data_IF_029486479057
#
_entry.id   IF_029486479057
#
_cell.length_a   1.000
_cell.length_b   1.000
_cell.length_c   1.000
_cell.angle_alpha   90.00
_cell.angle_beta   90.00
_cell.angle_gamma   90.00
#
_symmetry.space_group_name_H-M   'P 1'
#
loop_
_entity.id
_entity.type
_entity.pdbx_description
1 polymer ?
#
# COMPACT_ATOMS: atom_id res chain seq x y z
N UNK A 1 69.36 -7.26 -35.21
CA UNK A 1 68.19 -7.65 -35.25
C UNK A 1 67.46 -7.57 -33.95
N UNK A 2 66.82 -6.85 -33.36
CA UNK A 2 65.98 -7.24 -31.81
C UNK A 2 64.20 -7.28 -32.37
N UNK A 3 63.84 -8.29 -31.79
CA UNK A 3 62.55 -8.36 -31.81
C UNK A 3 61.93 -7.88 -30.98
N UNK A 4 61.02 -6.76 -30.75
CA UNK A 4 60.72 -6.62 -29.54
C UNK A 4 58.71 -7.33 -29.72
N UNK A 5 58.19 -8.35 -28.63
CA UNK A 5 57.08 -8.62 -28.30
C UNK A 5 56.42 -7.88 -27.53
N UNK A 6 55.73 -7.98 -28.47
CA UNK A 6 54.75 -6.57 -27.42
C UNK A 6 53.43 -7.75 -26.65
N UNK A 7 53.28 -7.97 -25.44
CA UNK A 7 52.36 -8.59 -24.97
C UNK A 7 50.96 -7.55 -24.85
N UNK A 8 49.94 -8.04 -24.91
CA UNK A 8 48.84 -6.97 -24.92
C UNK A 8 47.98 -7.69 -24.04
N UNK A 9 47.77 -7.08 -22.75
CA UNK A 9 47.08 -7.35 -21.80
C UNK A 9 45.70 -7.40 -21.97
N UNK A 10 44.55 -8.44 -22.50
CA UNK A 10 43.15 -7.77 -22.40
C UNK A 10 42.39 -7.92 -20.74
N UNK A 11 41.89 -7.02 -20.32
CA UNK A 11 41.33 -6.41 -19.41
C UNK A 11 40.02 -7.04 -19.27
N UNK A 12 39.56 -7.77 -19.26
CA UNK A 12 38.27 -8.71 -19.39
C UNK A 12 37.57 -7.84 -17.98
N UNK A 13 36.58 -7.14 -18.32
CA UNK A 13 35.83 -6.12 -17.46
C UNK A 13 34.89 -7.11 -16.98
N UNK A 14 34.67 -7.53 -16.07
CA UNK A 14 33.69 -8.35 -15.19
C UNK A 14 32.48 -7.09 -14.72
N UNK A 15 31.65 -6.94 -15.67
CA UNK A 15 30.00 -6.82 -15.05
C UNK A 15 29.38 -7.56 -13.69
N UNK A 16 29.59 -7.06 -13.03
CA UNK A 16 28.94 -7.64 -11.91
C UNK A 16 27.14 -6.99 -11.92
N UNK A 17 26.52 -8.05 -12.43
CA UNK A 17 25.11 -7.72 -12.61
C UNK A 17 24.58 -7.45 -10.92
N UNK A 18 24.29 -6.51 -10.52
CA UNK A 18 23.08 -6.36 -9.20
C UNK A 18 22.28 -6.85 -9.63
N UNK A 19 21.41 -7.78 -8.17
CA UNK A 19 20.38 -8.62 -8.37
C UNK A 19 19.22 -7.36 -8.62
N UNK A 20 18.50 -7.38 -9.89
CA UNK A 20 17.32 -6.19 -9.65
C UNK A 20 16.57 -6.39 -8.28
N UNK A 21 15.74 -5.23 -7.76
CA UNK A 21 14.94 -5.36 -6.52
C UNK A 21 13.74 -6.48 -6.81
N UNK A 22 13.64 -7.38 -6.13
CA UNK A 22 12.19 -8.23 -6.10
C UNK A 22 10.96 -7.01 -6.51
N UNK A 23 10.03 -7.24 -7.61
CA UNK A 23 9.26 -6.90 -7.63
C UNK A 23 8.02 -7.46 -7.26
N UNK A 24 6.69 -6.71 -7.03
CA UNK A 24 5.71 -7.43 -6.19
C UNK A 24 4.99 -8.54 -6.94
N UNK A 25 5.52 -8.81 -8.52
CA UNK A 25 5.17 -10.17 -9.14
C UNK A 25 5.74 -11.09 -8.64
N UNK A 26 7.18 -10.98 -7.90
CA UNK A 26 7.12 -12.16 -7.03
C UNK A 26 6.64 -13.01 -5.56
N UNK A 27 5.35 -12.28 -5.91
CA UNK A 27 4.33 -13.13 -4.62
C UNK A 27 3.79 -13.86 -5.00
N UNK A 28 3.16 -15.09 -4.49
CA UNK A 28 2.08 -15.97 -4.80
C UNK A 28 0.94 -15.21 -4.87
N UNK A 29 1.01 -13.73 -4.78
CA UNK A 29 -0.18 -13.28 -5.34
C UNK A 29 0.10 -11.82 -5.80
N UNK A 30 -0.31 -11.47 -6.82
CA UNK A 30 0.66 -10.08 -7.35
C UNK A 30 0.03 -8.80 -6.55
N UNK A 31 0.23 -7.59 -6.20
CA UNK A 31 0.64 -6.73 -5.33
C UNK A 31 -1.48 -6.44 -5.30
N UNK A 32 -2.04 -6.40 -6.44
CA UNK A 32 -3.57 -6.56 -6.36
C UNK A 32 -4.59 -7.05 -5.44
N UNK A 33 -3.91 -8.23 -5.14
CA UNK A 33 -4.55 -9.30 -4.48
C UNK A 33 -4.13 -9.00 -2.97
N UNK A 34 -2.41 -9.10 -2.84
CA UNK A 34 -2.30 -8.94 -1.32
C UNK A 34 -2.79 -7.81 -0.97
N UNK A 35 -3.00 -6.89 -1.23
CA UNK A 35 -3.76 -5.28 -1.31
C UNK A 35 -5.10 -5.65 -0.76
N UNK A 36 -5.79 -6.08 -2.09
CA UNK A 36 -7.23 -6.59 -1.65
C UNK A 36 -7.40 -7.14 0.05
N UNK A 37 -6.89 -8.28 -0.20
CA UNK A 37 -6.78 -9.15 1.21
C UNK A 37 -6.42 -8.32 2.59
N UNK A 38 -5.46 -7.60 2.28
CA UNK A 38 -4.81 -6.24 3.55
C UNK A 38 -6.31 -5.86 3.80
N UNK A 39 -6.93 -4.81 2.98
CA UNK A 39 -7.63 -3.87 3.21
C UNK A 39 -8.91 -4.09 3.63
N UNK A 40 -9.02 -5.89 3.24
CA UNK A 40 -10.57 -6.66 3.71
C UNK A 40 -10.12 -7.00 5.06
N UNK A 41 -9.41 -7.60 5.76
CA UNK A 41 -8.76 -7.74 6.85
C UNK A 41 -8.87 -6.51 7.81
N UNK A 42 -8.11 -5.56 7.17
CA UNK A 42 -8.17 -4.28 7.76
C UNK A 42 -9.36 -3.51 8.31
N UNK A 43 -10.12 -3.45 6.75
CA UNK A 43 -11.40 -2.40 6.95
C UNK A 43 -12.43 -2.99 7.47
N UNK A 44 -12.95 -4.57 6.39
CA UNK A 44 -14.08 -4.83 6.52
C UNK A 44 -14.44 -6.04 7.93
N UNK A 45 -13.10 -6.50 8.03
CA UNK A 45 -13.40 -7.45 9.17
C UNK A 45 -12.68 -6.63 10.54
N UNK A 46 -12.17 -5.89 10.47
CA UNK A 46 -11.75 -4.63 11.77
C UNK A 46 -10.54 -5.77 12.53
N UNK A 47 -9.70 -6.41 11.69
CA UNK A 47 -9.01 -7.04 11.95
C UNK A 47 -7.52 -6.41 12.14
N UNK A 48 -6.97 -5.25 12.96
CA UNK A 48 -6.32 -4.30 12.15
C UNK A 48 -5.21 -4.37 12.70
N UNK A 49 -4.78 -5.12 13.71
CA UNK A 49 -3.34 -6.08 14.54
C UNK A 49 -3.01 -7.02 13.49
N UNK A 50 -4.20 -8.07 13.59
CA UNK A 50 -3.95 -9.24 12.18
C UNK A 50 -3.53 -8.65 10.65
N UNK A 51 -4.08 -8.10 10.07
CA UNK A 51 -4.06 -7.49 8.80
C UNK A 51 -2.52 -6.85 8.95
N UNK A 52 -2.19 -5.90 9.66
CA UNK A 52 -0.68 -5.30 9.96
C UNK A 52 0.14 -5.83 9.86
N UNK A 53 0.20 -6.73 10.77
CA UNK A 53 1.56 -8.06 11.19
C UNK A 53 1.43 -8.66 9.77
N UNK A 54 0.16 -9.37 9.41
CA UNK A 54 0.73 -10.27 8.05
C UNK A 54 0.69 -9.84 6.69
N UNK A 55 0.48 -8.24 6.40
CA UNK A 55 0.53 -7.89 4.80
C UNK A 55 1.19 -6.85 4.99
N UNK A 56 1.78 -5.65 5.94
CA UNK A 56 2.77 -4.39 6.20
C UNK A 56 4.09 -5.05 6.82
N UNK A 57 5.15 -4.29 6.56
CA UNK A 57 6.54 -4.18 6.68
C UNK A 57 6.78 -3.24 7.80
N UNK A 58 7.41 -4.21 8.53
CA UNK A 58 7.46 -3.03 10.03
C UNK A 58 8.16 -2.32 9.51
N UNK A 59 9.25 -1.62 8.67
CA UNK A 59 9.92 -0.43 7.94
C UNK A 59 8.54 0.15 7.55
N UNK A 60 7.33 0.12 7.21
CA UNK A 60 6.37 0.40 6.64
C UNK A 60 6.48 2.82 6.59
N UNK A 61 6.49 3.08 4.96
CA UNK A 61 6.34 4.60 5.39
C UNK A 61 5.21 5.10 5.48
N UNK A 62 4.78 6.00 6.27
CA UNK A 62 3.50 6.61 6.05
C UNK A 62 3.20 7.97 5.24
N UNK A 63 2.60 8.48 4.45
CA UNK A 63 2.56 9.59 3.95
C UNK A 63 1.25 10.39 4.52
N UNK A 64 0.16 10.00 6.01
CA UNK A 64 -1.13 10.88 5.95
C UNK A 64 -0.57 11.53 6.90
N UNK A 65 -0.75 12.58 7.15
CA UNK A 65 0.12 13.82 8.10
C UNK A 65 -0.17 13.70 9.17
N UNK A 66 -1.54 12.66 9.52
CA UNK A 66 -1.82 12.66 11.07
C UNK A 66 -1.36 11.60 11.50
N UNK A 67 -0.66 10.16 10.91
CA UNK A 67 -0.65 9.83 11.49
C UNK A 67 1.00 8.96 11.30
N UNK A 68 1.86 8.55 12.31
CA UNK A 68 3.17 8.70 12.35
C UNK A 68 3.88 7.06 11.42
N UNK A 69 5.21 6.80 10.91
CA UNK A 69 5.64 6.44 10.41
C UNK A 69 5.92 4.72 11.05
N UNK A 70 5.88 3.58 10.42
CA UNK A 70 6.13 2.31 11.47
C UNK A 70 4.81 1.71 11.57
N UNK A 71 5.18 0.40 10.97
CA UNK A 71 3.80 -0.46 11.12
C UNK A 71 3.29 -0.38 12.27
N UNK A 72 3.87 -0.85 13.21
CA UNK A 72 3.64 -0.86 15.34
C UNK A 72 2.91 0.63 15.29
N UNK A 73 3.17 2.07 14.78
CA UNK A 73 2.68 2.95 14.93
C UNK A 73 1.51 3.22 14.34
N UNK A 74 1.33 2.54 13.37
CA UNK A 74 -0.25 2.58 12.45
C UNK A 74 -1.52 1.52 13.20
N UNK A 75 -0.87 0.17 13.65
CA UNK A 75 -1.39 -0.50 14.86
C UNK A 75 -1.65 0.25 16.16
N UNK A 76 -0.55 1.00 16.75
CA UNK A 76 -1.09 1.99 17.79
C UNK A 76 -2.25 2.99 17.39
N UNK A 77 -2.32 3.70 16.72
CA UNK A 77 -3.36 4.49 16.52
C UNK A 77 -4.63 3.77 15.70
N UNK A 78 -5.00 2.86 15.00
CA UNK A 78 -5.86 2.05 14.49
C UNK A 78 -6.85 1.65 15.14
N UNK A 79 -5.87 0.59 16.45
CA UNK A 79 -6.87 -0.15 17.02
C UNK A 79 -7.49 0.36 17.50
N UNK A 80 -7.42 1.61 18.94
CA UNK A 80 -7.99 2.07 19.45
C UNK A 80 -8.88 3.01 19.10
N UNK A 81 -8.60 3.34 17.84
CA UNK A 81 -9.83 4.07 16.90
C UNK A 81 -11.16 3.43 16.66
N UNK A 82 -10.61 1.88 15.57
CA UNK A 82 -11.64 1.11 15.38
C UNK A 82 -12.98 0.61 16.89
N UNK A 83 -12.05 0.31 17.58
CA UNK A 83 -12.17 0.10 19.11
C UNK A 83 -13.48 1.17 20.00
N UNK A 84 -13.60 2.41 19.68
CA UNK A 84 -13.78 3.38 19.96
C UNK A 84 -15.10 3.63 19.11
N UNK A 85 -15.17 3.29 17.54
CA UNK A 85 -15.79 3.37 16.55
C UNK A 85 -16.62 2.14 15.96
N UNK A 86 -17.06 1.52 17.25
CA UNK A 86 -17.68 0.21 16.59
C UNK A 86 -18.67 -0.02 15.27
N UNK A 87 -19.15 1.21 15.42
CA UNK A 87 -20.08 1.50 14.28
C UNK A 87 -19.52 1.90 12.22
N UNK A 88 -18.54 2.38 12.45
CA UNK A 88 -17.51 2.42 11.41
C UNK A 88 -17.85 1.16 10.44
N UNK A 89 -18.05 1.74 9.45
CA UNK A 89 -18.32 0.57 7.88
C UNK A 89 -17.43 1.11 6.56
N UNK A 90 -16.56 0.14 6.41
CA UNK A 90 -16.20 0.76 4.80
C UNK A 90 -16.61 -0.27 3.93
N UNK A 91 -16.78 0.38 2.83
CA UNK A 91 -16.83 -0.64 1.31
C UNK A 91 -16.11 -0.44 0.59
N UNK A 92 -15.35 -1.60 0.18
CA UNK A 92 -14.32 -1.38 -0.72
C UNK A 92 -15.17 -0.91 -2.33
N UNK A 93 -15.17 0.06 -3.71
CA UNK A 93 -15.98 0.58 -4.13
C UNK A 93 -15.04 -0.45 -5.16
N UNK A 94 -13.47 0.01 -5.67
CA UNK A 94 -12.92 -1.08 -6.52
C UNK A 94 -11.23 -0.59 -6.42
N UNK A 95 -10.49 -1.81 -7.10
CA UNK A 95 -8.77 -1.29 -6.34
C UNK A 95 -8.41 -1.66 -8.01
N UNK A 96 -6.85 -1.03 -8.29
CA UNK A 96 -6.41 -0.74 -9.25
C UNK A 96 -5.56 -0.84 -8.97
N UNK A 97 -4.36 -1.83 -9.62
CA UNK A 97 -3.12 -2.12 -9.89
C UNK A 97 -2.91 -1.40 -11.04
N UNK A 98 -1.03 -1.26 -10.73
CA UNK A 98 -0.20 -0.90 -11.35
C UNK A 98 1.19 -1.32 -11.26
N UNK A 99 1.54 -2.58 -11.86
CA UNK A 99 2.90 -2.95 -11.28
C UNK A 99 3.18 -3.33 -9.15
N UNK A 100 4.18 -2.72 -8.72
CA UNK A 100 3.76 -2.27 -7.28
C UNK A 100 3.08 -1.33 -6.45
N UNK A 101 2.45 -0.70 -7.27
CA UNK A 101 0.92 0.45 -6.87
C UNK A 101 -0.40 -0.39 -7.08
N UNK A 102 -1.09 -0.04 -6.02
CA UNK A 102 -2.19 -0.45 -5.82
C UNK A 102 -2.97 0.68 -5.32
N UNK A 103 -3.96 1.44 -5.71
CA UNK A 103 -5.05 2.24 -5.57
C UNK A 103 -5.90 1.33 -5.35
N UNK A 104 -6.83 1.55 -3.62
CA UNK A 104 -8.32 1.43 -3.02
C UNK A 104 -9.25 2.53 -3.40
N UNK A 105 -10.07 2.55 -3.88
CA UNK A 105 -11.48 3.78 -3.38
C UNK A 105 -12.68 3.01 -2.54
N UNK A 106 -12.51 3.44 -1.62
CA UNK A 106 -13.67 2.76 -0.40
C UNK A 106 -14.19 4.17 0.05
N UNK A 107 -15.64 3.77 0.77
CA UNK A 107 -16.83 4.28 1.22
C UNK A 107 -16.54 3.96 2.73
N UNK A 108 -15.93 5.28 3.46
CA UNK A 108 -16.33 4.71 5.09
C UNK A 108 -17.33 5.45 5.76
N UNK A 109 -18.46 5.11 6.66
CA UNK A 109 -19.09 5.54 7.31
C UNK A 109 -18.72 5.53 9.00
N UNK A 110 -19.23 6.28 9.88
CA UNK A 110 -19.04 6.33 11.14
C UNK A 110 -20.43 6.18 12.02
N UNK A 111 -21.51 6.32 11.32
CA UNK A 111 -22.68 5.87 11.74
C UNK A 111 -23.62 5.22 10.53
N UNK A 112 -24.92 4.77 10.77
CA UNK A 112 -25.72 4.03 10.04
C UNK A 112 -26.08 4.90 9.47
N UNK A 113 -26.41 6.39 9.56
CA UNK A 113 -27.19 7.92 8.49
C UNK A 113 -26.08 8.46 8.24
N UNK A 114 -24.69 8.31 8.13
CA UNK A 114 -23.47 9.21 8.15
C UNK A 114 -23.61 8.93 6.26
N UNK A 115 -23.34 9.91 5.89
CA UNK A 115 -23.05 10.33 4.34
C UNK A 115 -21.66 9.54 4.31
N UNK A 116 -20.60 10.00 4.69
CA UNK A 116 -19.27 9.23 5.04
C UNK A 116 -18.61 9.89 4.63
N UNK A 117 -17.21 9.37 4.01
CA UNK A 117 -16.17 9.65 3.23
C UNK A 117 -16.01 9.12 2.11
N UNK A 118 -15.41 9.66 1.14
CA UNK A 118 -14.40 8.74 0.08
C UNK A 118 -13.21 8.63 0.18
N UNK A 119 -12.55 7.83 -0.11
CA UNK A 119 -10.91 7.93 0.21
C UNK A 119 -10.44 6.71 -0.57
N UNK A 120 -9.31 7.11 -0.95
CA UNK A 120 -8.59 6.70 -2.52
C UNK A 120 -7.39 6.25 -1.33
N UNK A 121 -7.23 5.00 -0.85
CA UNK A 121 -5.80 4.62 -0.19
C UNK A 121 -4.64 4.44 -1.76
N UNK A 122 -3.24 4.80 -1.65
CA UNK A 122 -2.17 4.47 -2.43
C UNK A 122 -1.67 3.71 -1.71
N UNK A 123 -1.16 2.25 -1.96
CA UNK A 123 -0.47 1.21 -1.26
C UNK A 123 0.98 0.53 -1.83
N UNK A 124 2.04 0.57 -2.00
CA UNK A 124 3.54 0.17 -2.61
C UNK A 124 3.63 -1.36 -2.20
N UNK A 125 4.14 -1.98 -2.92
CA UNK A 125 3.92 -3.44 -2.62
C UNK A 125 5.79 -3.94 -3.06
N UNK A 126 6.42 -4.23 -2.04
CA UNK A 126 8.04 -4.70 -2.20
C UNK A 126 7.64 -6.03 -1.39
N UNK A 127 8.49 -7.09 -1.94
CA UNK A 127 8.76 -8.24 -0.96
C UNK A 127 7.49 -8.92 -0.72
N UNK A 128 6.29 -8.82 -1.31
CA UNK A 128 5.06 -9.73 -0.43
C UNK A 128 4.70 -9.20 0.74
N UNK A 129 4.83 -7.07 0.65
CA UNK A 129 4.79 -6.51 1.77
C UNK A 129 4.46 -5.20 1.44
N UNK A 130 3.34 -4.67 2.44
CA UNK A 130 2.69 -3.16 2.30
C UNK A 130 4.10 -2.10 2.84
N UNK A 131 4.75 -1.48 1.97
CA UNK A 131 6.16 -0.76 2.08
C UNK A 131 5.57 0.51 2.35
N UNK A 132 4.92 0.97 2.00
CA UNK A 132 4.24 2.50 2.05
C UNK A 132 2.92 2.85 1.38
N UNK A 133 2.34 3.98 2.04
CA UNK A 133 0.95 4.05 1.97
C UNK A 133 0.96 5.93 1.94
N UNK A 134 -0.10 6.35 0.70
CA UNK A 134 -0.51 7.62 0.48
C UNK A 134 -1.91 7.59 0.96
N UNK A 135 -2.82 8.43 0.84
CA UNK A 135 -4.36 8.61 0.87
C UNK A 135 -5.03 10.18 0.71
N UNK A 136 -5.85 10.03 0.22
CA UNK A 136 -6.85 11.02 -0.08
C UNK A 136 -7.96 11.13 0.47
N UNK A 137 -8.81 12.12 1.35
CA UNK A 137 -9.82 11.93 2.05
C UNK A 137 -11.14 12.95 1.69
N UNK A 138 -12.33 12.66 1.25
CA UNK A 138 -13.23 13.87 1.03
C UNK A 138 -14.31 13.42 1.29
N UNK A 139 -14.81 14.38 2.61
CA UNK A 139 -16.35 14.02 2.64
C UNK A 139 -17.26 14.10 1.88
N UNK A 140 -17.95 13.47 1.84
CA UNK A 140 -19.44 13.07 0.94
C UNK A 140 -20.37 14.48 1.18
N UNK A 141 -20.83 15.23 0.15
CA UNK A 141 -21.12 16.42 0.82
C UNK A 141 -22.57 15.82 0.40
N UNK A 142 -23.32 17.16 1.30
CA UNK A 142 -25.21 17.30 1.14
C UNK A 142 -25.68 17.57 0.21
N UNK A 143 -25.28 18.23 -0.51
CA UNK A 143 -25.63 18.68 -2.00
C UNK A 143 -24.51 18.60 -3.07
N UNK A 144 -24.85 17.89 -4.23
CA UNK A 144 -24.61 17.49 -5.35
C UNK A 144 -24.63 18.17 -6.26
N UNK A 145 -22.96 18.42 -7.31
CA UNK A 145 -23.59 19.46 -8.41
C UNK A 145 -24.41 18.77 -9.96
N UNK A 146 -24.53 17.07 -9.45
CA UNK A 146 -24.50 16.37 -10.02
C UNK A 146 -25.01 15.04 -9.28
N UNK A 147 -25.46 13.97 -9.84
CA UNK A 147 -26.77 12.94 -9.71
C UNK A 147 -25.90 11.37 -9.50
N UNK A 148 -24.39 12.19 -9.79
CA UNK A 148 -23.65 10.94 -10.35
C UNK A 148 -23.06 9.89 -9.23
N UNK A 149 -23.47 10.79 -7.96
CA UNK A 149 -22.86 9.82 -6.89
C UNK A 149 -21.11 10.19 -6.73
N UNK A 150 -20.21 9.73 -5.84
CA UNK A 150 -19.14 9.56 -5.76
C UNK A 150 -18.42 8.02 -5.45
N UNK A 151 -19.14 7.35 -5.98
CA UNK A 151 -18.73 5.92 -5.92
C UNK A 151 -19.06 4.82 -6.65
#
# INVERSE_FOLDING_TARGET
MRQFFAIAAALAAVCAALPAPARATDCAYGAKDLVTKFMTQFLIEKDVRGAFERYVDPGYIQHNPMAATGRDAAIAFLEPFFAANPDIRYEIKRVIGDGDLVAVHSHGRFAKDDRGIAVIDILRVENCRVVEHWDVVQPVPEKSANENGMF
#
